data_IF_026261603495
#
_entry.id   IF_026261603495
#
_cell.length_a   1.000
_cell.length_b   1.000
_cell.length_c   1.000
_cell.angle_alpha   90.00
_cell.angle_beta   90.00
_cell.angle_gamma   90.00
#
_symmetry.space_group_name_H-M   'P 1'
#
loop_
_entity.id
_entity.type
_entity.pdbx_description
1 polymer ?
#
# COMPACT_ATOMS: atom_id res chain seq x y z
N UNK A 1 -3.06 -45.48 -5.26
CA UNK A 1 -4.83 -44.90 -4.33
C UNK A 1 -3.47 -43.91 -2.90
N UNK A 2 -3.67 -42.70 -3.61
CA UNK A 2 -2.92 -41.61 -2.69
C UNK A 2 -3.96 -40.64 -2.02
N UNK A 3 -4.16 -39.79 -0.79
CA UNK A 3 -4.91 -39.06 -0.34
C UNK A 3 -5.03 -37.70 -1.08
N UNK A 4 -6.33 -37.13 -1.29
CA UNK A 4 -6.47 -36.02 -1.60
C UNK A 4 -5.83 -34.58 -1.02
N UNK A 5 -4.83 -34.96 -0.08
CA UNK A 5 -4.50 -34.15 0.45
C UNK A 5 -3.40 -32.68 0.73
N UNK A 6 -2.72 -33.49 -0.49
CA UNK A 6 -1.49 -32.87 -1.02
C UNK A 6 -1.67 -31.90 -2.34
N UNK A 7 -2.81 -31.12 -2.60
CA UNK A 7 -2.86 -30.37 -3.83
C UNK A 7 -2.98 -29.36 -2.33
N UNK A 8 -1.65 -28.68 -2.20
CA UNK A 8 -1.12 -27.29 -2.01
C UNK A 8 -1.48 -26.58 -2.85
N UNK A 9 -2.47 -25.60 -3.35
CA UNK A 9 -2.17 -24.44 -3.88
C UNK A 9 -1.28 -24.11 -3.98
N UNK A 10 -0.60 -23.94 -5.56
CA UNK A 10 0.54 -22.75 -6.07
C UNK A 10 0.63 -22.28 -4.74
N UNK A 11 1.92 -22.16 -3.77
CA UNK A 11 2.23 -20.50 -2.92
C UNK A 11 2.38 -19.25 -3.57
N UNK A 12 2.11 -19.41 -5.04
CA UNK A 12 2.45 -17.82 -5.67
C UNK A 12 1.77 -17.23 -6.26
N UNK A 13 0.46 -17.95 -5.93
CA UNK A 13 -0.82 -17.05 -7.06
C UNK A 13 -1.71 -15.97 -6.51
N UNK A 14 -1.38 -15.99 -5.79
CA UNK A 14 -2.31 -15.35 -4.18
C UNK A 14 -2.07 -13.73 -4.55
N UNK A 15 -1.08 -13.29 -4.43
CA UNK A 15 -0.05 -11.78 -4.01
C UNK A 15 -0.02 -11.27 -5.64
N UNK A 16 -1.06 -10.81 -6.40
CA UNK A 16 -1.59 -9.94 -7.34
C UNK A 16 -0.20 -8.74 -7.65
N UNK A 17 0.68 -8.19 -7.93
CA UNK A 17 1.56 -7.24 -8.64
C UNK A 17 0.37 -5.72 -8.84
N UNK A 18 -0.91 -6.06 -9.11
CA UNK A 18 -2.15 -5.34 -9.14
C UNK A 18 -2.47 -4.46 -8.07
N UNK A 19 -2.08 -5.32 -6.64
CA UNK A 19 -2.16 -4.01 -5.67
C UNK A 19 -1.21 -3.22 -5.35
N UNK A 20 -0.07 -3.64 -6.03
CA UNK A 20 1.52 -2.67 -5.50
C UNK A 20 0.76 -1.49 -6.85
N UNK A 21 0.30 -1.49 -7.66
CA UNK A 21 0.36 -0.17 -8.46
C UNK A 21 0.11 0.98 -8.56
N UNK A 22 -1.31 0.75 -7.53
CA UNK A 22 -1.82 2.71 -7.67
C UNK A 22 -1.07 3.05 -6.33
N UNK A 23 -0.79 2.17 -5.14
CA UNK A 23 0.25 2.58 -4.49
C UNK A 23 1.30 3.49 -4.65
N UNK A 24 2.04 2.55 -5.79
CA UNK A 24 3.52 3.45 -6.48
C UNK A 24 3.23 4.26 -7.37
N UNK A 25 1.76 4.27 -8.07
CA UNK A 25 1.40 4.96 -8.95
C UNK A 25 1.76 5.07 -10.32
N UNK A 26 1.73 3.72 -10.74
CA UNK A 26 2.94 2.45 -11.80
C UNK A 26 1.62 2.79 -12.61
N UNK A 27 2.10 2.83 -13.71
CA UNK A 27 0.57 2.40 -15.02
C UNK A 27 0.38 0.72 -15.56
N UNK A 28 1.44 0.46 -15.29
CA UNK A 28 1.44 -1.30 -15.86
C UNK A 28 1.44 -2.09 -14.90
N UNK A 29 1.13 -3.53 -15.19
CA UNK A 29 1.11 -4.74 -14.44
C UNK A 29 3.05 -5.09 -14.70
N UNK A 30 3.59 -5.14 -15.30
CA UNK A 30 4.90 -5.24 -15.57
C UNK A 30 5.68 -4.07 -15.07
N UNK A 31 5.59 -3.30 -14.90
CA UNK A 31 6.57 -2.27 -13.89
C UNK A 31 7.05 -2.68 -12.71
N UNK A 32 6.71 -3.70 -12.16
CA UNK A 32 6.53 -4.24 -10.68
C UNK A 32 7.47 -5.50 -10.88
N UNK A 33 7.93 -6.42 -10.25
CA UNK A 33 8.37 -7.66 -9.81
C UNK A 33 8.64 -7.78 -8.48
N UNK A 34 7.47 -8.82 -8.05
CA UNK A 34 7.67 -9.18 -6.59
C UNK A 34 8.81 -10.34 -6.94
N UNK A 35 9.41 -10.23 -5.68
CA UNK A 35 10.55 -11.42 -5.44
C UNK A 35 9.82 -12.68 -5.09
N UNK A 36 10.94 -13.49 -5.11
CA UNK A 36 10.46 -15.06 -4.63
C UNK A 36 10.00 -15.43 -3.37
N UNK A 37 9.08 -16.42 -3.20
CA UNK A 37 8.73 -16.51 -1.82
C UNK A 37 10.09 -16.83 -0.74
N UNK A 38 10.78 -17.30 -1.33
CA UNK A 38 11.89 -17.45 -0.65
C UNK A 38 12.96 -16.15 0.32
N UNK A 39 12.78 -15.45 -0.39
CA UNK A 39 12.66 -13.83 -0.13
C UNK A 39 11.75 -12.71 0.52
N UNK A 40 10.60 -13.65 1.10
CA UNK A 40 9.92 -12.82 1.78
C UNK A 40 10.02 -13.13 3.06
N UNK A 41 9.99 -11.56 3.91
CA UNK A 41 10.08 -11.25 4.82
C UNK A 41 9.21 -11.59 5.64
N UNK A 42 9.33 -12.80 6.92
CA UNK A 42 8.05 -13.17 7.93
C UNK A 42 8.25 -12.19 9.30
N UNK A 43 7.03 -11.55 9.66
CA UNK A 43 7.24 -11.20 10.77
C UNK A 43 6.13 -11.44 11.95
N UNK A 44 5.93 -11.42 13.17
CA UNK A 44 4.99 -11.98 14.12
C UNK A 44 3.85 -11.88 13.72
N UNK A 45 3.29 -10.26 13.01
CA UNK A 45 2.45 -9.24 12.71
C UNK A 45 1.97 -9.36 11.28
N UNK A 46 2.99 -8.95 10.30
CA UNK A 46 2.88 -9.01 9.45
C UNK A 46 4.15 -9.75 8.19
N UNK A 47 3.51 -10.22 7.14
CA UNK A 47 4.78 -10.63 5.75
C UNK A 47 4.58 -9.27 5.53
N UNK A 48 5.95 -9.18 4.64
CA UNK A 48 6.78 -8.33 4.09
C UNK A 48 6.93 -8.91 2.99
N UNK A 49 6.97 -8.23 1.60
CA UNK A 49 6.92 -8.77 0.69
C UNK A 49 7.45 -7.70 -0.60
N UNK A 50 8.91 -8.29 -0.75
CA UNK A 50 10.11 -7.31 -1.65
C UNK A 50 9.63 -7.74 -3.20
N UNK A 51 9.49 -5.92 -3.42
CA UNK A 51 8.88 -5.85 -5.11
C UNK A 51 10.06 -4.63 -5.82
N UNK A 52 10.68 -5.23 -7.01
CA UNK A 52 11.56 -4.38 -7.37
C UNK A 52 10.79 -3.28 -8.64
N UNK A 53 10.74 -2.19 -8.22
CA UNK A 53 10.19 -1.07 -9.34
C UNK A 53 10.48 -1.36 -10.44
N UNK A 54 10.45 -1.51 -11.93
CA UNK A 54 11.20 -1.42 -13.26
C UNK A 54 10.68 -0.47 -13.73
N UNK A 55 9.59 0.32 -14.17
CA UNK A 55 9.23 1.32 -14.77
C UNK A 55 9.72 3.06 -14.09
N UNK A 56 9.81 3.83 -15.29
CA UNK A 56 10.20 5.15 -15.08
C UNK A 56 9.32 5.69 -15.21
N UNK A 57 8.82 6.48 -14.26
CA UNK A 57 8.09 8.08 -13.94
C UNK A 57 8.43 9.03 -14.26
N UNK A 58 8.36 10.04 -14.43
CA UNK A 58 8.14 11.71 -14.63
C UNK A 58 9.33 12.33 -14.04
N UNK A 59 9.86 11.41 -12.67
CA UNK A 59 10.48 12.21 -11.81
C UNK A 59 11.64 10.26 -11.82
N UNK A 60 12.52 10.87 -11.73
CA UNK A 60 14.11 9.70 -12.32
C UNK A 60 14.21 8.86 -11.17
N UNK A 61 13.62 8.73 -10.36
CA UNK A 61 13.85 8.57 -8.76
C UNK A 61 13.52 6.99 -8.46
N UNK A 62 12.74 5.96 -9.38
CA UNK A 62 12.40 4.93 -8.83
C UNK A 62 12.82 3.67 -9.80
N UNK A 63 13.72 3.65 -10.79
CA UNK A 63 13.80 2.55 -11.74
C UNK A 63 14.57 1.74 -10.69
N UNK A 64 14.86 0.73 -10.47
CA UNK A 64 15.82 -0.37 -9.51
C UNK A 64 15.25 -0.27 -7.95
N UNK A 65 14.82 0.61 -7.68
CA UNK A 65 14.90 0.67 -6.25
C UNK A 65 13.56 -0.59 -5.49
N UNK A 66 13.70 -1.26 -4.31
CA UNK A 66 13.13 -2.27 -3.54
C UNK A 66 12.24 -1.28 -2.69
N UNK A 67 10.93 -1.47 -2.99
CA UNK A 67 9.83 -1.80 -1.78
C UNK A 67 9.69 -2.63 -1.20
N UNK A 68 8.80 -2.85 0.23
CA UNK A 68 8.18 -3.51 0.96
C UNK A 68 6.46 -3.34 1.08
N UNK A 69 6.54 -4.63 0.62
CA UNK A 69 4.24 -4.15 0.73
C UNK A 69 4.28 -5.41 1.94
N UNK A 70 3.72 -4.63 3.13
CA UNK A 70 3.27 -5.06 4.34
C UNK A 70 2.14 -5.63 4.13
N UNK A 71 1.93 -6.83 4.54
CA UNK A 71 0.00 -7.25 4.52
C UNK A 71 0.52 -8.40 5.93
N UNK A 72 -0.83 -7.18 6.94
CA UNK A 72 -0.98 -7.85 8.34
C UNK A 72 -1.45 -9.00 8.22
N UNK A 73 -1.13 -10.41 8.93
CA UNK A 73 -1.95 -11.29 9.52
C UNK A 73 -3.12 -11.77 10.17
N UNK A 74 -4.11 -11.72 9.20
CA UNK A 74 -5.36 -12.10 9.76
C UNK A 74 -5.51 -12.62 10.72
N UNK A 75 -5.31 -13.97 11.17
CA UNK A 75 -4.93 -14.51 12.46
C UNK A 75 -4.71 -14.07 13.50
N UNK A 76 -3.78 -12.87 13.37
CA UNK A 76 -2.61 -12.21 14.52
C UNK A 76 -3.41 -10.93 14.57
N UNK A 77 -4.39 -10.51 14.00
CA UNK A 77 -5.20 -8.93 14.38
C UNK A 77 -6.43 -9.35 15.05
N UNK A 78 -6.54 -10.79 14.74
CA UNK A 78 -7.95 -11.25 15.21
C UNK A 78 -9.23 -10.57 14.69
N UNK A 79 -9.12 -10.54 13.19
CA UNK A 79 -9.93 -10.46 12.15
C UNK A 79 -11.29 -11.18 12.39
N UNK A 80 -10.71 -12.27 12.60
CA UNK A 80 -11.87 -13.59 12.42
C UNK A 80 -12.58 -13.25 13.93
N UNK A 81 -12.38 -12.96 14.59
CA UNK A 81 -13.20 -12.69 16.49
C UNK A 81 -13.57 -11.25 16.38
N UNK A 82 -12.94 -10.38 15.41
CA UNK A 82 -13.52 -8.83 15.01
C UNK A 82 -13.34 -8.37 13.70
N UNK A 83 -14.03 -8.43 12.67
CA UNK A 83 -13.84 -8.01 11.83
C UNK A 83 -14.00 -6.08 11.27
N UNK A 84 -12.13 -5.93 10.87
CA UNK A 84 -12.33 -4.42 10.76
C UNK A 84 -11.34 -4.40 11.98
N UNK A 85 -10.74 -5.12 12.52
CA UNK A 85 -9.31 -4.91 13.17
C UNK A 85 -8.04 -4.68 12.18
N UNK A 86 -8.02 -5.74 11.29
CA UNK A 86 -7.04 -5.47 10.33
C UNK A 86 -6.79 -4.06 9.60
N UNK A 87 -8.25 -3.34 9.29
CA UNK A 87 -8.33 -2.04 8.33
C UNK A 87 -7.83 -1.00 9.89
N UNK A 88 -8.39 -1.23 11.05
CA UNK A 88 -7.97 -0.56 12.38
C UNK A 88 -6.86 -0.35 12.14
N UNK A 89 -6.01 -1.08 12.47
CA UNK A 89 -4.39 -2.02 12.52
C UNK A 89 -3.67 -0.84 11.29
N UNK A 90 -4.14 -1.21 10.08
CA UNK A 90 -3.88 -0.63 9.02
C UNK A 90 -3.18 1.09 9.23
N UNK A 91 -4.62 1.73 9.37
CA UNK A 91 -5.25 3.13 9.93
C UNK A 91 -4.20 4.14 10.88
N UNK A 92 -3.86 2.72 11.60
CA UNK A 92 -3.13 3.25 12.95
C UNK A 92 -1.60 2.99 12.50
N UNK A 93 -1.19 2.36 11.83
CA UNK A 93 0.06 2.15 11.36
C UNK A 93 0.44 3.56 10.60
N UNK A 94 -0.87 3.67 9.42
CA UNK A 94 -0.69 4.74 8.46
C UNK A 94 -0.46 6.07 8.86
N UNK A 95 -1.38 6.57 9.98
CA UNK A 95 -1.39 7.60 11.18
C UNK A 95 -0.19 7.72 11.92
N UNK A 96 0.59 6.65 12.47
CA UNK A 96 1.96 7.10 13.12
C UNK A 96 2.62 7.45 12.16
N UNK A 97 3.04 6.89 10.41
CA UNK A 97 4.13 7.00 9.51
C UNK A 97 3.61 8.34 9.23
N UNK A 98 2.27 9.17 9.02
CA UNK A 98 1.90 10.19 8.64
C UNK A 98 2.48 11.63 10.13
N UNK A 99 1.79 11.10 11.24
CA UNK A 99 2.39 11.85 11.68
C UNK A 99 3.94 12.04 12.35
N UNK A 100 4.63 11.15 12.46
CA UNK A 100 6.26 11.32 12.37
C UNK A 100 6.85 11.71 11.15
N UNK A 101 6.67 11.55 9.99
CA UNK A 101 7.04 12.49 9.07
C UNK A 101 6.59 13.94 8.72
N UNK A 102 5.24 14.61 9.69
CA UNK A 102 4.65 15.64 9.41
C UNK A 102 5.66 16.29 10.93
N UNK A 103 5.92 15.60 11.95
CA UNK A 103 6.29 16.69 13.03
C UNK A 103 7.84 16.24 13.42
N UNK A 104 8.79 14.83 13.21
CA UNK A 104 10.11 14.56 13.55
C UNK A 104 10.78 14.44 12.24
N UNK A 105 11.00 15.42 11.04
CA UNK A 105 11.26 14.96 9.91
C UNK A 105 12.87 14.83 9.81
N UNK A 106 13.49 14.89 10.95
CA UNK A 106 14.65 14.35 11.05
C UNK A 106 15.07 13.33 11.77
N UNK A 107 14.30 12.11 12.14
CA UNK A 107 14.30 10.57 12.60
C UNK A 107 14.07 9.95 11.17
N UNK A 108 15.12 9.23 10.39
CA UNK A 108 15.29 8.20 9.44
C UNK A 108 14.21 7.45 9.54
N UNK A 109 12.88 7.46 9.17
CA UNK A 109 11.80 6.35 8.84
C UNK A 109 11.73 5.94 7.31
N UNK A 110 11.20 4.49 7.53
CA UNK A 110 11.42 4.19 6.16
C UNK A 110 9.94 5.09 5.53
N UNK A 111 10.03 5.28 3.67
CA UNK A 111 8.84 6.25 3.27
C UNK A 111 7.39 5.21 2.98
N UNK A 112 6.79 5.77 3.35
CA UNK A 112 5.33 4.90 3.51
C UNK A 112 4.70 5.53 1.96
N UNK A 113 4.74 5.07 0.68
CA UNK A 113 4.41 5.14 -0.50
C UNK A 113 2.56 5.28 -0.49
N UNK A 114 1.98 4.70 0.04
CA UNK A 114 0.52 4.08 0.42
C UNK A 114 0.20 2.80 0.91
N UNK A 115 -1.32 2.47 1.25
CA UNK A 115 -1.72 1.60 1.69
C UNK A 115 -3.08 1.46 1.48
N UNK A 116 -3.97 0.15 1.60
CA UNK A 116 -5.12 -0.27 1.22
C UNK A 116 -5.86 -0.48 2.28
N UNK A 117 -7.07 -0.55 2.30
CA UNK A 117 -8.05 -0.97 3.10
C UNK A 117 -9.10 -2.41 2.61
N UNK A 118 -9.14 -3.24 3.93
CA UNK A 118 -10.15 -4.33 3.00
C UNK A 118 -11.56 -3.70 2.25
N UNK A 119 -12.00 -2.27 1.94
CA UNK A 119 -12.92 -1.75 1.42
C UNK A 119 -12.31 -1.72 -0.25
N UNK A 120 -11.52 -2.11 0.01
CA UNK A 120 -10.90 -1.58 -1.88
C UNK A 120 -10.39 0.02 -1.91
N UNK A 121 -10.70 0.84 -0.63
CA UNK A 121 -10.00 1.97 -0.85
C UNK A 121 -8.54 1.83 -0.62
N UNK A 122 -7.78 2.59 -1.80
CA UNK A 122 -6.60 3.14 -1.80
C UNK A 122 -5.86 4.36 -1.10
N UNK A 123 -4.87 4.46 -0.45
CA UNK A 123 -4.38 5.85 0.10
C UNK A 123 -2.64 6.08 -0.96
N UNK A 124 -2.26 6.50 -1.98
CA UNK A 124 -1.35 6.99 -2.16
C UNK A 124 -0.90 8.48 -1.46
N UNK A 125 0.34 8.87 -1.25
CA UNK A 125 1.23 9.82 -0.82
C UNK A 125 1.24 10.67 -1.97
N UNK A 126 0.83 11.91 -1.75
CA UNK A 126 0.85 13.08 -2.21
C UNK A 126 1.81 13.50 -3.20
N UNK A 127 3.08 12.89 -2.37
CA UNK A 127 4.43 13.08 -3.52
C UNK A 127 4.23 11.81 -4.50
N UNK A 128 3.48 11.39 -4.80
CA UNK A 128 3.24 10.28 -6.08
C UNK A 128 2.32 10.69 -6.74
N UNK A 129 1.62 11.57 -6.55
CA UNK A 129 0.65 12.27 -7.50
C UNK A 129 1.02 13.14 -8.52
N UNK A 130 0.32 13.32 -9.61
CA UNK A 130 0.46 14.66 -10.70
C UNK A 130 0.93 15.68 -10.16
N UNK A 131 1.96 16.25 -10.56
CA UNK A 131 2.56 17.55 -10.20
C UNK A 131 1.26 18.76 -10.36
N UNK A 132 0.31 18.68 -10.80
CA UNK A 132 -0.50 19.96 -11.11
C UNK A 132 -1.60 19.33 -9.16
N UNK A 133 -1.64 17.96 -9.11
CA UNK A 133 -2.49 17.48 -8.15
C UNK A 133 -1.83 18.32 -6.69
N UNK A 134 -0.73 17.80 -6.86
CA UNK A 134 0.75 18.17 -5.86
C UNK A 134 0.19 19.44 -5.26
N UNK A 135 0.14 20.40 -6.54
CA UNK A 135 0.07 21.91 -6.22
C UNK A 135 -1.20 22.26 -5.74
N UNK A 136 -2.32 21.71 -6.45
CA UNK A 136 -3.35 22.07 -5.94
C UNK A 136 -3.85 21.79 -4.10
N UNK A 137 -3.44 20.49 -4.23
CA UNK A 137 -2.94 19.53 -2.17
C UNK A 137 -2.43 20.82 -1.54
N UNK A 138 -1.34 21.24 -1.48
CA UNK A 138 -0.33 22.16 -1.34
C UNK A 138 -1.19 23.32 -0.64
N UNK A 139 -1.91 24.00 -2.35
CA UNK A 139 -2.23 25.59 -2.23
C UNK A 139 -3.70 24.88 -1.30
N UNK A 140 -4.31 24.02 -0.85
CA UNK A 140 -5.82 23.78 -0.05
C UNK A 140 -5.36 23.68 1.19
N UNK A 141 -3.76 22.91 1.65
CA UNK A 141 -3.42 22.77 3.26
C UNK A 141 -3.12 24.26 3.80
N UNK A 142 -2.42 24.95 2.48
CA UNK A 142 -1.80 26.30 3.13
C UNK A 142 -3.24 27.25 3.12
N UNK A 143 -4.30 26.98 2.23
CA UNK A 143 -5.64 27.69 3.32
C UNK A 143 -6.51 27.52 4.30
N UNK A 144 -6.06 26.01 4.14
CA UNK A 144 -6.80 25.70 5.82
C UNK A 144 -6.27 25.90 7.14
N UNK A 145 -4.81 25.71 6.65
CA UNK A 145 -4.09 26.04 7.63
C UNK A 145 -4.17 27.93 7.78
N UNK A 146 -4.21 28.75 7.32
CA UNK A 146 -5.13 29.93 7.30
C UNK A 146 -5.97 30.68 8.04
N UNK A 147 -6.64 29.41 7.58
CA UNK A 147 -8.38 29.42 7.99
C UNK A 147 -8.38 28.86 9.26
N UNK A 148 -7.55 28.10 9.86
CA UNK A 148 -7.22 27.60 11.23
C UNK A 148 -8.12 26.00 11.55
N UNK A 149 -8.33 25.54 10.21
CA UNK A 149 -9.25 24.49 10.14
C UNK A 149 -7.93 23.69 10.18
N UNK A 150 -8.56 21.93 10.59
CA UNK A 150 -7.55 21.04 10.52
C UNK A 150 -6.86 20.68 9.31
N UNK A 151 -5.82 20.50 9.13
CA UNK A 151 -4.87 20.22 7.77
C UNK A 151 -5.18 18.96 7.30
N UNK A 152 -5.37 18.37 6.50
CA UNK A 152 -5.27 17.03 5.88
C UNK A 152 -3.98 16.67 5.58
N UNK A 153 -3.99 15.13 5.75
CA UNK A 153 -2.55 14.37 5.67
C UNK A 153 -2.03 14.83 4.11
N UNK A 154 -0.92 14.40 4.06
CA UNK A 154 -0.37 13.64 2.78
C UNK A 154 -0.93 12.18 2.41
N UNK A 155 -1.76 11.82 2.85
CA UNK A 155 -2.21 11.01 2.15
C UNK A 155 -3.78 11.13 1.36
N UNK A 156 -3.53 10.43 -0.14
CA UNK A 156 -4.55 10.91 -0.53
C UNK A 156 -5.55 9.54 -0.94
N UNK A 157 -6.72 9.63 -0.66
CA UNK A 157 -7.86 8.68 -1.42
C UNK A 157 -8.03 8.41 -2.81
N UNK A 158 -7.55 6.71 -3.49
CA UNK A 158 -7.93 6.66 -4.72
C UNK A 158 -8.96 5.72 -4.83
N UNK A 159 -9.63 5.58 -5.23
CA UNK A 159 -10.73 4.44 -5.22
C UNK A 159 -10.22 3.49 -6.29
N UNK A 160 -9.77 2.55 -6.09
CA UNK A 160 -9.67 1.43 -7.17
C UNK A 160 -10.90 1.50 -8.08
N UNK A 161 -11.31 2.33 -9.10
CA UNK A 161 -12.34 1.95 -9.80
C UNK A 161 -12.86 0.07 -10.29
N UNK A 162 -13.69 -0.49 -9.52
CA UNK A 162 -14.45 -1.58 -9.75
C UNK A 162 -14.01 -2.82 -10.50
N UNK A 163 -13.67 -2.94 -11.69
CA UNK A 163 -12.75 -3.47 -12.45
C UNK A 163 -12.28 -4.79 -12.08
N UNK A 164 -11.10 -4.34 -10.28
CA UNK A 164 -10.43 -5.24 -10.26
C UNK A 164 -12.20 -6.42 -9.20
N UNK A 165 -12.65 -6.31 -8.96
CA UNK A 165 -13.58 -6.69 -7.88
C UNK A 165 -14.57 -7.60 -8.55
N UNK A 166 -14.97 -7.48 -9.79
CA UNK A 166 -15.40 -7.89 -10.72
C UNK A 166 -14.93 -9.47 -11.06
N UNK A 167 -13.43 -9.65 -11.35
CA UNK A 167 -12.54 -10.39 -11.60
C UNK A 167 -12.23 -11.74 -11.19
N UNK A 168 -12.14 -11.16 -9.58
CA UNK A 168 -11.81 -11.77 -8.28
C UNK A 168 -12.96 -12.95 -7.81
N UNK A 169 -14.33 -12.59 -8.20
CA UNK A 169 -16.00 -13.06 -7.74
C UNK A 169 -15.88 -13.31 -8.72
N UNK A 170 -15.09 -14.19 -9.57
CA UNK A 170 -15.37 -15.19 -10.59
C UNK A 170 -14.27 -16.18 -10.10
N UNK A 171 -14.62 -17.03 -9.44
CA UNK A 171 -13.49 -18.22 -8.60
C UNK A 171 -14.12 -18.96 -7.81
#
# INVERSE_FOLDING_TARGET
>A
TESPILRAPRKQAWIDPRYCRPALGLRSANACQVAPLQDWLHGSYNVCIPVTVLERRHQKQHVGKRVLVRFPLPYRVGEDFRPGNGDEKIRCEAGTYAWIQENCPEIPIPRLYGFGMSSGETFTHVGNCSILFRWIQYFRRRMLSFLGCKTPSEYVRHQIQNNLTRELNVG
#
